data_IF_925030429343
#
_entry.id   IF_925030429343
#
_cell.length_a   1.000
_cell.length_b   1.000
_cell.length_c   1.000
_cell.angle_alpha   90.00
_cell.angle_beta   90.00
_cell.angle_gamma   90.00
#
_symmetry.space_group_name_H-M   'P 1'
#
loop_
_entity.id
_entity.type
_entity.pdbx_description
1 polymer ?
#
# COMPACT_ATOMS: atom_id res chain seq x y z
N UNK A 1 20.59 3.65 -1.83
CA UNK A 1 21.13 2.62 -1.00
C UNK A 1 20.08 1.86 -0.28
N UNK A 2 19.49 0.88 -0.66
CA UNK A 2 18.71 -0.26 0.11
C UNK A 2 19.37 -0.21 1.44
N UNK A 3 18.45 -0.42 2.80
CA UNK A 3 18.45 -0.95 4.07
C UNK A 3 19.15 -2.10 4.16
N UNK A 4 19.76 -2.09 4.88
CA UNK A 4 19.95 -3.90 5.41
C UNK A 4 18.93 -3.89 6.90
N UNK A 5 18.88 -4.93 7.34
CA UNK A 5 17.95 -5.59 8.45
C UNK A 5 18.53 -4.76 9.85
N UNK A 6 19.56 -4.51 10.00
CA UNK A 6 20.20 -4.27 11.04
C UNK A 6 19.99 -2.77 11.42
N UNK A 7 20.13 -2.24 10.34
CA UNK A 7 19.91 -0.36 10.33
C UNK A 7 18.28 -0.64 9.88
N UNK A 8 17.42 -1.27 9.46
CA UNK A 8 16.10 -0.92 9.32
C UNK A 8 15.62 -1.46 11.04
N UNK A 9 16.20 -2.19 11.69
CA UNK A 9 15.72 -2.56 13.34
C UNK A 9 16.55 -1.10 13.81
N UNK A 10 17.55 -0.21 13.94
CA UNK A 10 17.67 1.13 14.64
C UNK A 10 17.32 2.08 13.95
N UNK A 11 16.71 2.29 13.34
CA UNK A 11 15.61 3.31 12.44
C UNK A 11 14.56 3.30 13.52
N UNK A 12 13.78 2.11 13.37
CA UNK A 12 12.64 1.64 14.21
C UNK A 12 12.28 1.78 15.06
N UNK A 13 13.53 1.27 16.04
CA UNK A 13 13.85 0.88 17.60
C UNK A 13 14.06 2.89 18.08
N UNK A 14 14.78 3.64 17.34
CA UNK A 14 14.60 4.84 17.39
C UNK A 14 13.87 5.87 17.06
N UNK A 15 12.69 5.32 16.45
CA UNK A 15 11.37 6.14 16.15
C UNK A 15 11.76 6.79 14.87
N UNK A 16 12.56 6.30 13.91
CA UNK A 16 13.02 7.52 12.62
C UNK A 16 11.75 7.14 11.78
N UNK A 17 11.40 5.79 12.00
CA UNK A 17 10.73 5.44 10.43
C UNK A 17 9.70 4.42 11.62
N UNK A 18 8.43 4.18 11.61
CA UNK A 18 7.39 3.40 12.18
C UNK A 18 6.81 2.99 11.58
N UNK A 19 6.11 1.50 11.91
CA UNK A 19 5.56 0.54 11.34
C UNK A 19 4.75 -0.35 12.44
N UNK A 20 3.59 0.23 12.65
CA UNK A 20 2.47 -0.35 13.76
C UNK A 20 1.01 -0.77 13.03
N UNK A 21 0.51 -1.64 13.32
CA UNK A 21 1.68 -2.53 14.45
C UNK A 21 2.51 -3.67 14.10
N UNK A 22 3.32 -4.03 14.61
CA UNK A 22 4.82 -5.01 14.49
C UNK A 22 4.77 -5.97 14.92
N UNK A 23 4.94 -7.04 14.28
CA UNK A 23 5.62 -8.52 15.11
C UNK A 23 7.16 -8.58 14.96
N UNK A 24 7.33 -9.66 15.56
CA UNK A 24 8.68 -10.42 15.34
C UNK A 24 9.00 -10.86 14.61
N UNK A 25 9.73 -10.65 12.98
CA UNK A 25 10.00 -11.81 12.01
C UNK A 25 9.32 -11.01 10.87
N UNK A 26 9.01 -9.42 11.16
CA UNK A 26 8.76 -8.43 9.82
C UNK A 26 9.50 -8.45 9.29
N UNK A 27 10.86 -7.94 9.73
CA UNK A 27 12.03 -7.20 9.34
C UNK A 27 12.80 -8.68 8.33
N UNK A 28 13.10 -8.39 7.46
CA UNK A 28 13.70 -9.36 6.39
C UNK A 28 15.11 -8.90 5.89
N UNK A 29 15.74 -9.33 5.23
CA UNK A 29 17.41 -8.99 5.60
C UNK A 29 17.74 -7.66 4.68
N UNK A 30 16.71 -7.01 3.99
CA UNK A 30 16.53 -6.00 3.06
C UNK A 30 15.15 -5.15 3.05
N UNK A 31 14.17 -5.41 3.66
CA UNK A 31 12.80 -5.30 3.67
C UNK A 31 12.31 -5.47 4.90
N UNK A 32 10.82 -4.91 4.84
CA UNK A 32 9.85 -5.05 6.24
C UNK A 32 8.59 -5.77 5.00
N UNK A 33 8.35 -7.12 5.98
CA UNK A 33 7.11 -7.57 5.44
C UNK A 33 5.70 -6.62 5.95
N UNK A 34 4.76 -6.82 4.96
CA UNK A 34 3.63 -5.75 5.16
C UNK A 34 2.43 -6.82 5.10
N UNK A 35 1.37 -6.32 5.93
CA UNK A 35 0.47 -7.54 6.24
C UNK A 35 -0.76 -6.71 5.31
N UNK A 36 -2.15 -7.72 5.26
CA UNK A 36 -3.23 -7.07 4.53
C UNK A 36 -3.58 -7.03 5.54
N UNK A 37 -4.65 -5.57 5.99
CA UNK A 37 -5.57 -5.48 6.04
C UNK A 37 -7.06 -5.98 6.34
N UNK A 38 -8.36 -5.81 6.80
CA UNK A 38 -9.35 -6.01 6.59
C UNK A 38 -10.35 -5.53 5.91
N UNK A 39 -10.13 -4.44 5.32
CA UNK A 39 -10.78 -3.26 4.18
C UNK A 39 -10.09 -2.77 2.93
N UNK A 40 -11.25 -3.76 2.00
CA UNK A 40 -10.91 -3.73 0.63
C UNK A 40 -12.21 -2.49 0.03
N UNK A 41 -11.61 -1.96 -1.09
CA UNK A 41 -13.10 -1.48 -2.30
C UNK A 41 -12.80 -2.58 -3.40
N UNK A 42 -14.13 -2.39 -3.69
CA UNK A 42 -14.29 -3.61 -4.93
C UNK A 42 -15.03 -2.67 -5.75
N UNK A 43 -14.92 -2.65 -7.47
CA UNK A 43 -15.62 -1.59 -8.39
C UNK A 43 -17.07 -2.83 -8.07
N UNK A 44 -17.97 -1.57 -8.44
CA UNK A 44 -19.53 -1.71 -8.36
C UNK A 44 -19.41 -1.78 -9.77
N UNK A 45 -20.29 -2.77 -10.70
CA UNK A 45 -21.42 -3.19 -11.82
C UNK A 45 -22.13 -1.61 -12.26
N UNK A 46 -21.85 -0.78 -13.03
CA UNK A 46 -22.47 0.30 -12.92
C UNK A 46 -23.43 0.44 -14.58
N UNK A 47 -24.33 0.84 -14.61
CA UNK A 47 -24.68 1.43 -16.36
C UNK A 47 -23.90 2.68 -16.61
N UNK A 48 -23.18 3.01 -15.79
CA UNK A 48 -22.08 4.29 -16.58
C UNK A 48 -21.03 3.43 -17.55
N UNK A 49 -21.03 3.98 -18.74
CA UNK A 49 -20.10 3.50 -19.56
C UNK A 49 -18.35 3.56 -19.30
N UNK A 50 -18.15 4.80 -18.65
CA UNK A 50 -16.65 5.32 -18.15
C UNK A 50 -16.88 5.27 -17.22
N UNK A 51 -15.42 5.88 -16.91
CA UNK A 51 -15.23 6.70 -15.06
C UNK A 51 -14.27 7.86 -15.78
N UNK A 52 -15.08 8.91 -15.39
CA UNK A 52 -14.42 10.12 -15.49
C UNK A 52 -13.65 11.25 -14.73
N UNK A 53 -12.43 10.65 -15.49
CA UNK A 53 -10.94 11.28 -14.28
C UNK A 53 -11.09 12.44 -13.54
N UNK A 54 -11.91 13.43 -14.43
CA UNK A 54 -11.85 14.86 -13.91
C UNK A 54 -13.15 14.75 -13.00
N UNK A 55 -14.33 14.08 -13.20
CA UNK A 55 -15.52 13.85 -12.22
C UNK A 55 -16.32 12.56 -11.93
N UNK A 56 -15.13 11.79 -10.92
CA UNK A 56 -15.24 10.26 -10.96
C UNK A 56 -17.19 10.56 -10.20
N UNK A 57 -17.62 9.43 -10.67
CA UNK A 57 -18.39 9.57 -9.73
C UNK A 57 -18.43 7.99 -8.63
N UNK A 58 -19.32 7.67 -7.89
CA UNK A 58 -18.70 6.76 -6.50
C UNK A 58 -18.70 5.43 -7.63
N UNK A 59 -18.11 4.69 -7.83
CA UNK A 59 -17.52 3.69 -8.82
C UNK A 59 -17.23 2.56 -8.11
N UNK A 60 -16.62 2.85 -6.70
CA UNK A 60 -16.50 1.28 -5.90
C UNK A 60 -16.84 1.51 -4.44
N UNK A 61 -16.94 0.32 -3.80
CA UNK A 61 -18.00 0.15 -2.50
C UNK A 61 -16.92 -0.51 -1.91
N UNK A 62 -16.62 -0.21 -0.47
CA UNK A 62 -16.51 -0.72 0.49
C UNK A 62 -16.70 -1.79 1.58
N UNK A 63 -15.98 -2.91 1.48
CA UNK A 63 -16.21 -3.92 1.96
C UNK A 63 -15.22 -4.33 3.51
N UNK A 64 -15.35 -4.79 4.11
CA UNK A 64 -14.68 -4.93 5.86
C UNK A 64 -15.14 -6.81 6.17
N UNK A 65 -13.91 -7.14 6.18
CA UNK A 65 -13.92 -8.40 5.64
C UNK A 65 -13.07 -9.14 6.96
N UNK A 66 -13.40 -9.58 8.30
CA UNK A 66 -12.23 -10.01 9.57
C UNK A 66 -12.05 -11.05 8.61
N UNK A 67 -12.45 -12.09 8.45
CA UNK A 67 -12.36 -13.34 8.17
C UNK A 67 -11.31 -13.88 7.12
N UNK A 68 -11.76 -13.29 5.68
CA UNK A 68 -11.47 -14.01 4.05
C UNK A 68 -12.07 -13.13 2.87
N UNK A 69 -11.31 -12.43 2.21
CA UNK A 69 -11.91 -12.17 1.17
C UNK A 69 -11.48 -12.97 -0.23
N UNK A 70 -12.35 -13.03 -1.09
CA UNK A 70 -12.02 -13.86 -2.30
C UNK A 70 -11.68 -13.06 -3.36
N UNK A 71 -10.58 -13.36 -4.52
CA UNK A 71 -10.12 -12.45 -5.50
C UNK A 71 -10.25 -13.53 -6.58
N UNK A 72 -11.59 -13.26 -7.57
CA UNK A 72 -12.01 -13.56 -8.83
C UNK A 72 -11.03 -13.49 -10.10
N UNK A 73 -10.50 -14.27 -10.55
CA UNK A 73 -9.96 -14.05 -11.71
C UNK A 73 -10.42 -13.12 -12.60
N UNK A 74 -9.15 -12.04 -13.40
CA UNK A 74 -9.47 -10.51 -13.61
C UNK A 74 -9.90 -9.55 -13.05
N UNK A 75 -10.47 -9.77 -11.75
CA UNK A 75 -10.72 -8.65 -10.44
C UNK A 75 -9.42 -8.16 -10.04
N UNK A 76 -9.78 -6.62 -10.16
CA UNK A 76 -9.00 -5.98 -9.17
C UNK A 76 -9.45 -5.08 -8.23
N UNK A 77 -8.75 -5.15 -7.58
CA UNK A 77 -9.64 -4.41 -5.68
C UNK A 77 -9.04 -3.49 -5.29
N UNK A 78 -9.01 -2.88 -4.14
CA UNK A 78 -7.86 -1.98 -3.44
C UNK A 78 -8.06 -2.70 -2.30
N UNK A 79 -7.23 -2.97 -1.83
CA UNK A 79 -6.53 -3.48 -0.50
C UNK A 79 -6.11 -2.38 0.32
N UNK A 80 -5.48 -2.38 1.97
CA UNK A 80 -4.53 -1.46 2.78
C UNK A 80 -3.84 -2.33 3.14
N UNK A 81 -2.78 -1.85 3.88
CA UNK A 81 -1.83 -2.36 4.88
C UNK A 81 -2.50 -2.39 6.20
N UNK A 82 -2.08 -3.35 6.76
CA UNK A 82 -2.32 -3.79 8.50
C UNK A 82 -1.93 -2.54 9.63
N UNK A 83 -0.25 -2.26 8.60
CA UNK A 83 0.48 -1.41 9.45
C UNK A 83 0.62 0.13 8.86
N UNK A 84 0.58 1.02 9.72
CA UNK A 84 0.75 2.49 9.48
C UNK A 84 2.27 2.46 9.29
N UNK A 85 2.85 2.71 8.49
CA UNK A 85 4.19 3.60 8.03
C UNK A 85 4.38 4.67 7.93
N UNK A 86 5.54 5.24 8.79
CA UNK A 86 5.84 6.84 8.49
C UNK A 86 7.66 6.82 8.02
N UNK A 87 7.73 7.87 7.30
CA UNK A 87 9.19 7.43 6.62
C UNK A 87 9.74 9.08 7.01
N UNK A 88 10.93 9.59 7.53
CA UNK A 88 11.56 10.62 7.81
C UNK A 88 12.18 11.18 6.20
N UNK A 89 12.47 12.29 6.34
CA UNK A 89 12.56 13.45 4.77
C UNK A 89 13.61 12.68 4.17
N UNK A 90 14.47 12.08 4.50
CA UNK A 90 15.93 11.26 4.23
C UNK A 90 16.11 9.57 3.69
N UNK A 91 14.40 9.13 3.92
CA UNK A 91 14.12 7.75 3.56
C UNK A 91 12.80 7.74 2.66
N UNK A 92 12.87 7.14 1.29
CA UNK A 92 12.18 6.81 0.06
C UNK A 92 11.94 4.89 0.54
N UNK A 93 10.77 4.40 0.24
CA UNK A 93 10.61 3.02 0.09
C UNK A 93 9.61 2.59 -1.10
N UNK A 94 10.05 1.15 -1.65
CA UNK A 94 9.41 0.59 -2.67
C UNK A 94 8.62 -0.58 -2.48
N UNK A 95 7.17 -0.07 -2.25
CA UNK A 95 6.18 -1.55 -2.12
C UNK A 95 5.97 -2.42 -3.27
N UNK A 96 6.54 -3.67 -3.17
CA UNK A 96 7.04 -5.04 -4.19
C UNK A 96 6.10 -6.09 -3.39
N UNK A 97 5.61 -7.26 -4.24
CA UNK A 97 4.65 -7.95 -3.84
C UNK A 97 5.72 -9.16 -3.57
N UNK A 98 5.13 -10.22 -3.02
CA UNK A 98 5.65 -11.34 -2.62
C UNK A 98 5.38 -12.19 -3.70
N UNK A 99 6.54 -12.83 -3.59
CA UNK A 99 6.78 -13.78 -4.92
C UNK A 99 6.25 -15.33 -4.57
N UNK A 100 5.34 -15.50 -3.25
CA UNK A 100 4.58 -16.69 -3.24
C UNK A 100 3.26 -16.46 -3.54
N UNK A 101 2.92 -15.17 -3.52
CA UNK A 101 1.44 -14.86 -4.32
C UNK A 101 1.43 -14.79 -5.63
N UNK A 102 2.51 -14.12 -5.87
CA UNK A 102 2.84 -13.86 -8.07
C UNK A 102 2.71 -15.83 -8.24
N UNK A 103 3.23 -16.52 -7.59
CA UNK A 103 3.08 -18.25 -8.12
C UNK A 103 1.53 -18.25 -8.24
N UNK A 104 0.41 -17.69 -7.90
CA UNK A 104 -0.81 -17.84 -7.72
C UNK A 104 -1.47 -16.86 -8.26
N UNK A 105 -0.46 -16.02 -9.31
CA UNK A 105 -1.44 -15.26 -10.07
C UNK A 105 -2.03 -13.98 -9.19
N UNK A 106 -1.43 -13.56 -8.31
CA UNK A 106 -2.08 -12.54 -7.52
C UNK A 106 -1.01 -11.51 -7.47
N UNK A 107 -0.87 -10.40 -8.02
CA UNK A 107 -0.03 -9.34 -8.13
C UNK A 107 -0.52 -8.24 -6.87
N UNK A 108 -0.03 -7.69 -5.71
CA UNK A 108 -0.06 -7.04 -4.52
C UNK A 108 -0.51 -5.60 -4.71
N UNK A 109 0.54 -4.97 -5.72
CA UNK A 109 0.45 -3.83 -6.12
C UNK A 109 1.02 -3.50 -7.69
N UNK A 110 0.31 -2.61 -8.12
CA UNK A 110 0.16 -2.93 -9.99
C UNK A 110 1.33 -1.56 -10.16
N UNK A 111 0.67 -0.16 -9.86
CA UNK A 111 1.57 1.12 -10.66
C UNK A 111 2.38 1.52 -9.76
N UNK A 112 1.84 2.74 -8.62
CA UNK A 112 2.68 3.61 -7.70
C UNK A 112 3.66 3.18 -6.58
N UNK A 113 4.73 2.41 -6.88
CA UNK A 113 5.45 1.70 -5.53
C UNK A 113 6.22 2.41 -5.08
N UNK A 114 6.57 3.60 -5.44
CA UNK A 114 7.10 4.75 -4.69
C UNK A 114 6.57 5.20 -3.37
N UNK A 115 6.81 5.21 -2.22
CA UNK A 115 6.30 5.34 -1.09
C UNK A 115 7.25 6.72 -0.72
N UNK A 116 6.94 8.48 -1.26
CA UNK A 116 7.67 9.36 -0.96
C UNK A 116 8.34 9.79 0.65
N UNK A 117 9.76 10.19 1.16
CA UNK A 117 9.82 10.65 2.18
C UNK A 117 9.02 11.59 2.69
N UNK A 118 8.72 11.54 4.13
CA UNK A 118 7.38 12.39 4.75
C UNK A 118 6.34 11.54 4.62
N UNK A 119 5.89 10.39 4.20
CA UNK A 119 5.08 9.94 4.67
C UNK A 119 4.44 9.45 5.81
N UNK A 120 3.22 9.14 6.08
CA UNK A 120 2.62 8.76 7.05
C UNK A 120 1.24 8.35 7.00
N UNK A 121 0.97 6.99 6.80
CA UNK A 121 -0.32 6.63 6.76
C UNK A 121 -0.16 5.33 6.74
N UNK A 122 -1.24 4.64 6.56
CA UNK A 122 -1.94 3.29 5.50
C UNK A 122 -1.20 2.90 4.68
N UNK A 123 -0.62 2.11 3.68
CA UNK A 123 -0.59 1.68 2.48
C UNK A 123 -2.33 1.23 1.71
N UNK A 124 -2.62 2.25 0.88
CA UNK A 124 -3.41 1.33 0.04
C UNK A 124 -2.51 0.62 -1.34
N UNK A 125 -3.23 -0.71 -1.53
CA UNK A 125 -2.49 -1.85 -2.15
C UNK A 125 -3.39 -2.03 -3.38
N UNK A 126 -3.00 -2.12 -4.41
CA UNK A 126 -3.49 -1.84 -5.67
C UNK A 126 -3.45 -3.85 -6.50
N UNK A 127 -4.29 -4.67 -5.48
CA UNK A 127 -4.45 -5.80 -5.99
C UNK A 127 -5.13 -6.73 -7.03
N UNK A 128 -4.47 -7.44 -7.87
CA UNK A 128 -5.19 -7.98 -8.96
C UNK A 128 -5.03 -9.70 -9.05
N UNK A 129 -6.01 -10.21 -9.50
CA UNK A 129 -5.77 -12.02 -9.73
C UNK A 129 -5.58 -11.89 -11.27
N UNK A 130 -4.38 -11.91 -12.12
CA UNK A 130 -4.17 -12.23 -13.15
C UNK A 130 -4.09 -13.53 -13.36
N UNK A 131 -4.08 -14.96 -12.54
CA UNK A 131 -4.76 -16.28 -12.42
C UNK A 131 -5.93 -16.61 -12.98
N UNK A 132 -6.39 -17.86 -13.53
CA UNK A 132 -7.10 -18.44 -13.65
C UNK A 132 -7.95 -19.06 -12.48
N UNK A 133 -7.82 -19.13 -11.36
CA UNK A 133 -8.22 -19.85 -10.14
C UNK A 133 -8.67 -18.87 -9.54
N UNK A 134 -9.56 -18.63 -8.67
CA UNK A 134 -9.80 -17.54 -7.45
C UNK A 134 -9.21 -18.13 -6.50
N UNK A 135 -8.76 -17.30 -5.72
CA UNK A 135 -7.65 -17.00 -4.85
C UNK A 135 -8.08 -16.54 -3.16
N UNK A 136 -7.76 -16.96 -2.03
CA UNK A 136 -8.39 -16.79 -0.74
C UNK A 136 -7.38 -15.50 -0.09
N UNK A 137 -7.57 -14.54 -0.03
CA UNK A 137 -7.10 -13.61 0.47
C UNK A 137 -7.57 -13.69 2.34
N UNK A 138 -6.16 -13.76 3.21
CA UNK A 138 -6.83 -13.44 4.65
C UNK A 138 -6.45 -12.00 5.12
N UNK A 139 -7.04 -11.27 5.92
CA UNK A 139 -6.40 -10.36 6.89
C UNK A 139 -5.51 -10.99 7.95
N UNK A 140 -4.26 -9.53 7.83
CA UNK A 140 -2.81 -10.51 8.41
C UNK A 140 -2.01 -10.99 7.83
N UNK A 141 -2.70 -11.65 6.31
CA UNK A 141 -1.13 -12.21 6.06
C UNK A 141 -0.70 -11.43 5.40
N UNK A 142 0.75 -11.39 5.40
CA UNK A 142 2.02 -10.97 4.22
C UNK A 142 1.89 -10.95 2.90
N UNK A 143 1.47 -9.77 3.08
CA UNK A 143 0.58 -9.18 1.19
C UNK A 143 2.04 -8.63 0.21
N UNK A 144 2.55 -7.78 0.71
CA UNK A 144 3.26 -7.43 0.36
C UNK A 144 5.31 -7.25 1.17
N UNK A 145 5.93 -6.15 0.75
CA UNK A 145 7.64 -5.86 1.10
C UNK A 145 7.48 -4.93 1.05
N UNK A 146 8.11 -3.79 1.83
CA UNK A 146 8.59 -2.50 2.23
C UNK A 146 10.11 -2.42 1.93
N UNK A 147 10.51 -2.34 0.64
CA UNK A 147 11.78 -2.09 0.86
C UNK A 147 12.27 -0.69 0.93
N UNK A 148 12.99 -0.37 2.08
CA UNK A 148 13.98 0.99 2.17
C UNK A 148 14.69 1.42 1.73
N UNK A 149 14.91 2.45 1.20
CA UNK A 149 16.15 3.15 0.62
C UNK A 149 16.63 4.43 1.37
N UNK A 150 17.53 4.92 1.36
CA UNK A 150 18.69 6.15 1.97
C UNK A 150 18.33 6.57 0.60
N UNK A 151 18.23 8.37 0.80
CA UNK A 151 18.16 9.23 -0.73
C UNK A 151 19.86 9.76 0.10
N UNK A 152 20.21 10.53 -1.13
CA UNK A 152 21.60 10.80 -1.38
C UNK A 152 21.70 12.13 -0.60
N UNK A 153 20.24 12.83 -0.22
CA UNK A 153 19.40 13.88 1.15
C UNK A 153 18.35 13.91 1.24
N UNK A 154 17.72 14.83 2.75
CA UNK A 154 17.06 14.62 2.54
C UNK A 154 16.18 15.30 1.55
N UNK A 155 14.55 15.20 1.18
CA UNK A 155 13.98 16.37 0.64
C UNK A 155 13.46 17.35 1.14
N UNK A 156 13.82 18.28 0.43
CA UNK A 156 13.27 19.68 0.98
C UNK A 156 11.99 19.92 1.18
N UNK A 157 11.31 19.10 0.08
CA UNK A 157 9.65 19.08 0.06
C UNK A 157 9.31 17.35 0.35
N UNK A 158 9.12 17.03 1.53
CA UNK A 158 8.73 15.33 1.88
C UNK A 158 7.34 15.87 2.08
N UNK A 159 6.86 14.48 1.60
CA UNK A 159 5.08 13.98 1.35
C UNK A 159 4.62 15.06 2.17
N UNK A 160 4.53 14.97 3.75
CA UNK A 160 3.70 15.49 4.92
C UNK A 160 3.58 16.91 4.90
N UNK A 161 4.23 17.98 4.22
CA UNK A 161 4.58 19.34 3.96
C UNK A 161 4.03 19.89 3.17
N UNK A 162 4.23 18.87 1.79
CA UNK A 162 3.61 20.02 0.52
C UNK A 162 1.96 19.71 0.89
N UNK A 163 0.93 21.10 0.34
CA UNK A 163 -0.38 21.07 0.76
C UNK A 163 -1.16 20.07 -0.44
N UNK A 164 -1.00 19.78 -1.55
CA UNK A 164 -1.13 19.22 -2.42
C UNK A 164 -1.27 18.01 -2.29
N UNK A 165 -0.69 17.13 -2.01
CA UNK A 165 -0.30 15.95 -1.21
C UNK A 165 -1.78 15.04 -1.27
N UNK A 166 -2.14 13.69 -1.97
CA UNK A 166 -3.82 13.34 -1.89
C UNK A 166 -4.50 12.45 -0.38
N UNK A 167 -3.35 12.16 -0.13
CA UNK A 167 -3.61 10.63 0.75
C UNK A 167 -2.42 10.92 2.19
N UNK A 168 -2.45 12.18 2.23
CA UNK A 168 -1.77 12.19 3.55
C UNK A 168 -2.69 11.79 5.43
N UNK A 169 -2.08 10.91 5.86
CA UNK A 169 -2.62 10.50 7.13
C UNK A 169 -3.70 9.67 6.69
N UNK A 170 -3.68 8.66 5.82
CA UNK A 170 -4.74 8.09 5.04
C UNK A 170 -4.36 6.78 6.40
N UNK A 171 -5.84 6.40 6.88
CA UNK A 171 -6.33 5.62 7.85
C UNK A 171 -7.30 4.03 7.45
N UNK A 172 -7.88 4.43 6.05
CA UNK A 172 -8.49 3.71 5.56
C UNK A 172 -8.82 3.14 3.59
N UNK A 173 -9.24 2.44 3.74
CA UNK A 173 -9.14 2.26 1.76
C UNK A 173 -10.15 2.97 1.43
N UNK A 174 -9.75 4.02 0.53
CA UNK A 174 -10.38 5.22 0.01
C UNK A 174 -9.61 5.06 -1.67
N UNK A 175 -10.87 5.67 -2.34
CA UNK A 175 -10.88 5.97 -3.84
C UNK A 175 -9.83 6.84 -4.30
N UNK A 176 -9.49 6.78 -5.84
CA UNK A 176 -8.59 7.92 -6.59
C UNK A 176 -9.51 9.71 -5.91
N UNK A 177 -8.28 10.30 -5.70
CA UNK A 177 -8.52 11.58 -5.87
C UNK A 177 -7.76 12.41 -6.72
N UNK A 178 -7.75 11.97 -7.85
CA UNK A 178 -7.92 12.64 -9.14
C UNK A 178 -8.17 13.66 -9.76
N UNK A 179 -9.60 13.97 -9.16
CA UNK A 179 -10.41 14.73 -9.77
C UNK A 179 -9.20 16.22 -8.98
N UNK A 180 -8.95 16.57 -8.22
CA UNK A 180 -8.23 17.32 -7.56
C UNK A 180 -6.83 17.95 -8.03
N UNK A 181 -6.91 17.46 -9.51
CA UNK A 181 -5.73 17.77 -10.29
C UNK A 181 -5.84 19.04 -11.12
N UNK A 182 -7.14 18.65 -11.39
CA UNK A 182 -7.84 20.09 -12.56
C UNK A 182 -9.03 20.95 -11.68
N UNK A 183 -8.60 21.31 -10.22
CA UNK A 183 -9.21 22.01 -9.54
C UNK A 183 -8.12 23.79 -9.72
#
# INVERSE_FOLDING_TARGET
>A
MIIPDHEIRKLISSGNIVVEPMDDGQVQAACIDLRLGDEFRVFKSTCEAFIDSRNPKEYTECIKSGEKFIIHPNEFILGITMERVRLPADVAAYVDGKSSLGRLGVTAHITSSLVEPGWDGRLVLEIANLGKMPVVLYPGMKICKLVLMRMSSASERPYNTRAETKYKGQSGVIESRIAGEWK
#
